data_IF_189444639997
#
_entry.id   IF_189444639997
#
_cell.length_a   1.000
_cell.length_b   1.000
_cell.length_c   1.000
_cell.angle_alpha   90.00
_cell.angle_beta   90.00
_cell.angle_gamma   90.00
#
_symmetry.space_group_name_H-M   'P 1'
#
loop_
_entity.id
_entity.type
_entity.pdbx_description
1 polymer ?
#
# COMPACT_ATOMS: atom_id res chain seq x y z
N UNK A 1 11.64 -11.16 -19.33
CA UNK A 1 11.89 -10.19 -18.26
C UNK A 1 10.96 -10.00 -17.30
N UNK A 2 11.43 -9.68 -16.06
CA UNK A 2 10.43 -9.41 -15.00
C UNK A 2 11.16 -8.01 -14.22
N UNK A 3 9.73 -7.17 -13.73
CA UNK A 3 10.07 -6.18 -12.70
C UNK A 3 9.89 -6.47 -11.15
N UNK A 4 11.01 -6.55 -10.69
CA UNK A 4 10.99 -6.80 -9.13
C UNK A 4 10.29 -5.68 -8.59
N UNK A 5 9.33 -5.95 -7.52
CA UNK A 5 8.76 -4.46 -6.69
C UNK A 5 8.80 -5.31 -5.06
N UNK A 6 8.62 -4.21 -4.16
CA UNK A 6 8.23 -4.57 -3.20
C UNK A 6 6.48 -5.05 -3.08
N UNK A 7 6.19 -5.89 -2.12
CA UNK A 7 4.77 -6.63 -2.19
C UNK A 7 4.20 -5.06 -1.43
N UNK A 8 4.79 -4.91 -0.51
CA UNK A 8 4.32 -3.57 0.37
C UNK A 8 3.50 -1.98 -0.60
N UNK A 9 4.66 -1.54 -1.87
CA UNK A 9 4.57 -1.07 -2.33
C UNK A 9 3.65 -1.13 -3.73
N UNK A 10 3.39 -2.27 -4.31
CA UNK A 10 2.69 -2.71 -4.87
C UNK A 10 1.07 -2.42 -4.40
N UNK A 11 0.44 -3.18 -3.53
CA UNK A 11 -0.37 -2.70 -2.81
C UNK A 11 -1.03 -1.58 -2.05
N UNK A 12 -0.31 -1.68 -1.90
CA UNK A 12 -0.70 0.40 -1.49
C UNK A 12 -0.84 1.40 -2.99
N UNK A 13 -0.26 0.90 -3.56
CA UNK A 13 -0.11 1.48 -4.99
C UNK A 13 -1.45 1.36 -6.02
N UNK A 14 -1.92 -0.07 -5.82
CA UNK A 14 -3.00 -0.77 -6.21
C UNK A 14 -4.26 -0.15 -5.82
N UNK A 15 -4.40 -0.36 -4.57
CA UNK A 15 -5.51 0.38 -3.53
C UNK A 15 -5.75 1.85 -4.19
N UNK A 16 -4.58 2.86 -3.85
CA UNK A 16 -4.77 3.82 -4.16
C UNK A 16 -5.37 4.57 -5.70
N UNK A 17 -4.89 3.69 -6.60
CA UNK A 17 -5.81 3.73 -8.03
C UNK A 17 -7.58 3.66 -7.83
N UNK A 18 -7.94 2.71 -6.71
CA UNK A 18 -9.57 2.47 -6.16
C UNK A 18 -9.84 3.97 -5.32
N UNK A 19 -9.40 5.32 -5.38
CA UNK A 19 -9.56 6.41 -4.60
C UNK A 19 -10.56 7.14 -5.63
N UNK A 20 -11.39 7.69 -5.03
CA UNK A 20 -12.45 8.32 -5.93
C UNK A 20 -11.93 9.57 -6.33
N UNK A 21 -10.71 10.83 -5.90
CA UNK A 21 -9.98 11.86 -6.40
C UNK A 21 -9.33 11.42 -7.48
N UNK A 22 -8.81 10.08 -7.59
CA UNK A 22 -7.60 9.32 -8.98
C UNK A 22 -8.77 9.06 -9.43
N UNK A 23 -10.05 8.72 -9.57
CA UNK A 23 -10.98 8.20 -10.91
C UNK A 23 -11.58 9.73 -11.34
N UNK A 24 -11.78 10.46 -10.59
CA UNK A 24 -12.46 11.92 -11.10
C UNK A 24 -11.15 12.33 -11.72
N UNK A 25 -9.92 12.47 -11.71
CA UNK A 25 -9.04 13.19 -11.96
C UNK A 25 -8.66 11.86 -13.53
N UNK A 26 -9.28 10.92 -13.61
CA UNK A 26 -9.07 9.86 -14.99
C UNK A 26 -9.88 10.29 -15.49
N UNK A 27 -11.42 10.84 -14.98
CA UNK A 27 -12.18 10.86 -15.83
C UNK A 27 -12.14 12.40 -16.70
N UNK A 28 -11.80 13.51 -16.02
CA UNK A 28 -10.96 14.47 -16.70
C UNK A 28 -9.98 14.33 -17.69
N UNK A 29 -9.29 13.37 -17.22
CA UNK A 29 -8.03 13.05 -18.72
C UNK A 29 -9.09 12.71 -19.36
N UNK A 30 -9.94 11.58 -19.49
CA UNK A 30 -10.46 11.15 -20.91
C UNK A 30 -11.50 12.08 -21.27
N UNK A 31 -11.76 13.55 -21.26
CA UNK A 31 -12.67 14.62 -21.44
C UNK A 31 -12.21 15.55 -21.09
N UNK A 32 -10.69 15.89 -22.63
CA UNK A 32 -10.23 17.29 -22.17
C UNK A 32 -10.74 18.19 -22.63
N UNK A 33 -10.93 18.79 -21.95
CA UNK A 33 -11.84 20.51 -22.04
C UNK A 33 -11.31 21.68 -21.58
N UNK A 34 -9.99 21.63 -21.03
CA UNK A 34 -9.74 22.96 -20.60
C UNK A 34 -8.13 22.59 -19.96
N UNK A 35 -7.38 21.56 -20.04
CA UNK A 35 -5.57 21.36 -19.77
C UNK A 35 -5.14 20.42 -20.45
N UNK A 36 -4.08 20.81 -21.31
CA UNK A 36 -2.77 20.00 -21.46
C UNK A 36 -2.76 18.95 -21.10
N UNK A 37 -3.16 17.42 -22.06
CA UNK A 37 -2.91 16.08 -21.37
C UNK A 37 -1.86 15.77 -20.27
N UNK A 38 -0.51 16.30 -21.03
CA UNK A 38 0.54 16.28 -20.26
C UNK A 38 0.41 16.72 -18.77
N UNK A 39 -0.28 17.75 -18.62
CA UNK A 39 -0.15 18.51 -16.96
C UNK A 39 -1.11 17.69 -16.29
N UNK A 40 -2.22 17.09 -16.85
CA UNK A 40 -3.07 15.91 -16.06
C UNK A 40 -2.35 15.13 -15.64
N UNK A 41 -1.36 14.39 -17.05
CA UNK A 41 -0.46 13.18 -16.42
C UNK A 41 0.54 13.05 -15.37
N UNK A 42 0.89 14.52 -15.11
CA UNK A 42 1.97 14.83 -14.14
C UNK A 42 1.04 14.98 -12.94
N UNK A 43 -0.19 15.56 -13.05
CA UNK A 43 -1.05 15.63 -11.67
C UNK A 43 -1.55 14.65 -11.27
N UNK A 44 -1.75 13.10 -12.05
CA UNK A 44 -2.46 12.24 -11.74
C UNK A 44 -1.67 11.08 -10.98
N UNK A 45 0.15 11.74 -11.85
CA UNK A 45 0.82 10.76 -11.38
C UNK A 45 1.28 11.09 -9.84
N UNK A 46 1.25 12.14 -9.72
CA UNK A 46 1.44 13.45 -8.52
C UNK A 46 0.36 12.90 -7.22
N UNK A 47 -0.84 12.47 -7.52
CA UNK A 47 -1.58 12.40 -6.71
C UNK A 47 -1.62 11.33 -6.57
N UNK A 48 -1.37 10.11 -7.26
CA UNK A 48 -1.43 8.72 -7.06
C UNK A 48 0.19 8.23 -6.18
N UNK A 49 1.23 8.68 -6.22
CA UNK A 49 2.34 9.20 -5.25
C UNK A 49 1.92 9.07 -3.85
N UNK A 50 0.92 10.36 -3.58
CA UNK A 50 0.74 11.22 -2.66
C UNK A 50 -0.41 9.99 -1.60
N UNK A 51 -1.34 9.72 -2.66
CA UNK A 51 -1.64 8.85 -1.77
C UNK A 51 -1.77 7.61 -1.24
N UNK A 52 -0.57 6.93 -2.45
CA UNK A 52 -0.13 5.63 -2.23
C UNK A 52 0.67 5.41 -0.77
N UNK A 53 1.46 6.94 -0.20
CA UNK A 53 1.90 7.25 0.42
C UNK A 53 1.17 7.28 1.53
N UNK A 54 0.17 7.64 1.80
CA UNK A 54 -1.06 8.04 2.97
C UNK A 54 -1.70 7.21 2.85
N UNK A 55 -1.86 6.08 2.15
CA UNK A 55 -2.45 4.64 2.68
C UNK A 55 -1.31 3.60 3.13
N UNK A 56 0.11 3.85 3.00
CA UNK A 56 1.07 3.28 3.86
C UNK A 56 1.31 3.83 5.01
N UNK A 57 1.00 5.05 5.23
CA UNK A 57 1.16 5.85 6.37
C UNK A 57 -0.05 5.37 7.44
N UNK A 58 -1.32 5.08 6.64
CA UNK A 58 -2.21 4.95 7.73
C UNK A 58 -2.32 3.39 8.06
N UNK A 59 -1.89 2.45 6.99
CA UNK A 59 -1.40 0.98 7.21
C UNK A 59 -0.95 1.07 8.51
N UNK A 60 0.49 1.65 8.71
CA UNK A 60 1.73 1.80 9.65
C UNK A 60 0.69 1.97 11.25
N UNK A 61 0.02 2.66 11.12
CA UNK A 61 -0.60 3.39 12.30
C UNK A 61 -2.03 2.15 12.55
N UNK A 62 -2.61 2.42 12.13
CA UNK A 62 -3.44 0.75 12.29
C UNK A 62 -2.78 -0.40 12.45
N UNK A 63 -1.60 -0.59 12.23
CA UNK A 63 -1.01 -2.13 12.66
C UNK A 63 -0.75 -1.77 13.40
N UNK A 64 0.15 -0.75 14.27
CA UNK A 64 0.58 -0.44 15.65
C UNK A 64 -0.72 -0.17 16.77
N UNK A 65 -1.94 -0.02 15.71
CA UNK A 65 -3.38 0.25 16.70
C UNK A 65 -3.48 -1.51 16.88
N UNK A 66 -3.55 -2.15 15.74
CA UNK A 66 -3.98 -3.63 15.97
C UNK A 66 -2.92 -4.41 17.06
N UNK A 67 -1.87 -4.36 17.05
CA UNK A 67 -0.71 -4.53 18.16
C UNK A 67 -0.86 -4.71 19.18
N UNK A 68 -1.18 -3.27 19.55
CA UNK A 68 -1.72 -3.11 20.96
C UNK A 68 -3.03 -3.48 21.68
N UNK A 69 -4.22 -3.53 20.50
CA UNK A 69 -4.94 -3.93 21.04
C UNK A 69 -5.13 -5.41 21.31
N UNK A 70 -3.98 -6.42 20.61
CA UNK A 70 -3.48 -7.29 20.84
C UNK A 70 -2.55 -7.41 22.38
N UNK A 71 -2.25 -6.63 22.79
CA UNK A 71 -1.59 -6.56 24.27
C UNK A 71 -2.33 -6.73 25.18
N UNK A 72 -3.50 -5.60 24.88
CA UNK A 72 -4.51 -5.52 25.79
C UNK A 72 -5.57 -6.57 26.05
N UNK A 73 -5.29 -7.70 25.33
CA UNK A 73 -5.88 -9.16 25.43
C UNK A 73 -5.30 -9.90 26.45
N UNK A 74 -3.72 -8.97 27.20
CA UNK A 74 -3.12 -9.72 27.92
C UNK A 74 -2.97 -9.08 29.21
N UNK A 75 -3.17 -9.52 30.66
CA UNK A 75 -2.66 -8.45 31.82
C UNK A 75 -1.69 -8.06 31.97
N UNK A 76 -0.92 -7.27 32.55
CA UNK A 76 0.59 -6.77 33.01
C UNK A 76 1.63 -7.94 32.79
N UNK A 77 1.04 -8.69 33.86
CA UNK A 77 2.33 -10.05 33.98
C UNK A 77 2.12 -10.94 32.77
N UNK A 78 0.98 -11.31 31.95
CA UNK A 78 1.43 -11.67 30.80
C UNK A 78 1.98 -11.23 29.70
N UNK A 79 1.83 -9.50 29.75
CA UNK A 79 2.84 -9.12 28.34
C UNK A 79 3.80 -9.30 29.32
N UNK A 80 4.74 -8.94 30.64
CA UNK A 80 5.72 -9.27 30.80
C UNK A 80 6.39 -10.45 30.81
N UNK A 81 5.96 -11.72 30.51
CA UNK A 81 5.88 -12.84 30.37
C UNK A 81 6.15 -13.46 28.94
N UNK A 82 5.16 -12.86 28.39
CA UNK A 82 5.33 -13.04 26.85
C UNK A 82 7.18 -12.24 25.87
N UNK A 83 7.11 -10.71 26.81
CA UNK A 83 8.12 -10.16 25.95
C UNK A 83 9.38 -10.94 27.03
N UNK A 84 9.27 -11.09 28.20
CA UNK A 84 10.74 -11.95 28.57
C UNK A 84 11.23 -13.46 27.69
N UNK A 85 10.24 -14.05 27.32
CA UNK A 85 10.34 -15.27 26.72
C UNK A 85 10.38 -15.56 25.34
N UNK A 86 9.42 -14.60 24.54
CA UNK A 86 9.73 -14.47 23.08
C UNK A 86 10.27 -12.87 22.67
N UNK A 87 10.29 -12.10 23.54
CA UNK A 87 10.94 -10.65 22.85
C UNK A 87 9.64 -9.45 22.53
N UNK A 88 9.74 -8.68 22.38
CA UNK A 88 9.33 -7.46 22.42
C UNK A 88 8.02 -7.88 21.02
N UNK A 89 8.32 -8.71 19.68
CA UNK A 89 7.52 -8.45 18.95
C UNK A 89 6.69 -9.36 18.96
N UNK A 90 4.89 -8.63 19.20
CA UNK A 90 4.05 -9.38 19.16
C UNK A 90 3.74 -10.73 18.12
N UNK A 91 4.44 -10.34 17.01
CA UNK A 91 3.94 -11.67 16.09
C UNK A 91 5.16 -13.07 16.32
N UNK A 92 5.80 -12.74 17.09
CA UNK A 92 6.69 -14.21 17.78
C UNK A 92 5.86 -14.83 19.09
N UNK A 93 4.88 -14.18 19.33
CA UNK A 93 4.33 -14.83 20.36
C UNK A 93 3.75 -15.98 20.06
N UNK A 94 4.50 -17.58 20.04
CA UNK A 94 3.80 -18.52 19.45
C UNK A 94 2.20 -19.18 19.97
N UNK A 95 2.22 -18.86 21.44
CA UNK A 95 1.28 -19.12 22.44
C UNK A 95 0.35 -18.19 22.60
N UNK A 96 0.03 -17.05 21.99
CA UNK A 96 -0.80 -16.21 22.02
C UNK A 96 -2.07 -16.94 21.14
N UNK A 97 -3.63 -17.22 22.03
CA UNK A 97 -4.44 -17.93 21.88
C UNK A 97 -5.58 -17.15 21.41
N UNK A 98 -5.09 -15.84 22.18
CA UNK A 98 -6.71 -14.72 22.38
C UNK A 98 -6.27 -13.91 24.01
N UNK A 99 -7.77 -13.54 24.65
CA UNK A 99 -7.77 -13.16 25.97
C UNK A 99 -6.59 -13.56 26.69
N UNK A 100 -6.35 -13.45 27.85
CA UNK A 100 -5.90 -14.04 29.04
C UNK A 100 -6.70 -14.65 29.61
N UNK A 101 -6.98 -15.48 30.90
CA UNK A 101 -7.66 -15.95 31.73
C UNK A 101 -7.82 -15.14 32.82
N UNK A 102 -6.90 -14.56 33.10
CA UNK A 102 -6.91 -13.13 34.05
C UNK A 102 -7.70 -11.99 33.93
N UNK A 103 -8.16 -12.14 32.30
CA UNK A 103 -8.88 -11.14 32.06
C UNK A 103 -10.36 -11.56 31.76
N UNK A 104 -10.12 -12.57 31.16
CA UNK A 104 -11.68 -13.07 31.16
C UNK A 104 -12.34 -13.29 32.17
N UNK A 105 -12.34 -14.12 32.90
CA UNK A 105 -12.64 -14.07 34.56
C UNK A 105 -13.04 -12.93 34.97
N UNK A 106 -12.65 -11.75 34.94
CA UNK A 106 -13.22 -10.53 35.20
C UNK A 106 -13.98 -9.61 34.56
N UNK A 107 -13.73 -9.90 33.34
CA UNK A 107 -14.91 -9.60 32.26
C UNK A 107 -16.32 -10.80 32.38
N UNK A 108 -16.29 -11.62 32.41
CA UNK A 108 -17.53 -12.59 32.51
C UNK A 108 -18.75 -12.28 33.57
N UNK A 109 -17.94 -11.35 34.15
CA UNK A 109 -19.31 -10.93 34.82
C UNK A 109 -19.99 -9.64 34.58
N UNK A 110 -19.63 -8.99 33.55
CA UNK A 110 -20.25 -7.14 32.91
C UNK A 110 -20.55 -7.94 31.69
N UNK A 111 -19.83 -8.06 31.06
CA UNK A 111 -20.62 -7.94 28.64
C UNK A 111 -20.32 -9.20 28.06
N UNK A 112 -21.95 -8.76 27.08
CA UNK A 112 -21.14 -9.53 25.95
C UNK A 112 -20.42 -9.82 25.22
N UNK A 113 -19.33 -11.14 24.53
CA UNK A 113 -18.59 -10.90 24.03
C UNK A 113 -18.39 -9.80 23.09
N UNK A 114 -16.91 -9.24 23.63
CA UNK A 114 -16.50 -8.76 22.75
C UNK A 114 -16.13 -9.30 21.30
N UNK A 115 -16.88 -9.02 19.97
CA UNK A 115 -15.65 -9.37 18.67
C UNK A 115 -14.61 -9.87 18.59
N UNK A 116 -14.51 -11.11 18.54
CA UNK A 116 -13.11 -12.09 19.02
C UNK A 116 -11.98 -11.30 17.99
N UNK A 117 -11.04 -10.74 18.04
CA UNK A 117 -10.00 -10.21 17.13
C UNK A 117 -9.35 -11.50 16.84
N UNK A 118 -9.44 -10.90 15.05
CA UNK A 118 -8.81 -11.97 14.31
C UNK A 118 -7.25 -12.10 14.48
N UNK A 119 -6.99 -13.49 14.81
CA UNK A 119 -5.74 -13.26 14.80
C UNK A 119 -4.69 -13.65 13.61
N UNK A 120 -4.02 -12.78 13.05
CA UNK A 120 -3.13 -13.26 11.89
C UNK A 120 -1.54 -13.88 11.91
N UNK A 121 -1.32 -14.09 11.15
CA UNK A 121 0.13 -15.17 11.50
C UNK A 121 1.64 -14.37 11.23
N UNK A 122 1.19 -13.43 10.55
CA UNK A 122 2.59 -12.46 9.95
C UNK A 122 1.80 -10.62 10.00
N UNK A 123 2.59 -10.02 9.54
CA UNK A 123 2.12 -8.63 9.84
C UNK A 123 2.19 -8.28 8.36
N UNK A 124 2.28 -8.87 7.01
CA UNK A 124 2.08 -9.25 6.04
C UNK A 124 0.61 -9.60 5.36
N UNK A 125 -0.07 -10.94 6.48
CA UNK A 125 -1.14 -11.49 6.47
C UNK A 125 -2.38 -10.25 6.65
N UNK A 126 -1.76 -9.65 7.93
CA UNK A 126 -2.71 -8.51 8.57
C UNK A 126 -3.18 -7.46 7.50
N UNK A 127 -1.51 -7.01 7.04
CA UNK A 127 -2.09 -6.14 5.69
C UNK A 127 -2.96 -6.55 4.55
N UNK A 128 -2.47 -7.67 4.30
CA UNK A 128 -3.25 -8.26 2.91
C UNK A 128 -5.18 -8.14 3.01
N UNK A 129 -5.67 -8.43 4.59
CA UNK A 129 -6.92 -8.24 5.17
C UNK A 129 -7.37 -7.04 5.50
N UNK A 130 -6.60 -5.75 6.03
CA UNK A 130 -6.80 -5.07 6.25
C UNK A 130 -6.75 -4.26 4.53
N UNK A 131 -6.06 -3.85 4.06
CA UNK A 131 -6.08 -3.68 2.29
C UNK A 131 -7.04 -4.21 1.68
N UNK A 132 -7.85 -5.61 1.79
CA UNK A 132 -9.20 -6.21 0.94
C UNK A 132 -10.22 -5.12 1.89
N UNK A 133 -10.39 -4.69 3.35
CA UNK A 133 -11.03 -4.64 3.51
C UNK A 133 -11.39 -2.87 2.86
N UNK A 134 -10.04 -2.40 2.76
CA UNK A 134 -10.23 -0.80 2.10
C UNK A 134 -10.66 -1.04 0.95
N UNK A 135 -10.15 -2.06 0.15
CA UNK A 135 -10.41 -1.99 -1.22
C UNK A 135 -12.35 -2.26 -0.77
N UNK A 136 -12.32 -3.17 -0.61
CA UNK A 136 -13.56 -3.60 -0.72
C UNK A 136 -14.70 -2.06 -0.57
N UNK A 137 -14.08 -1.59 0.67
CA UNK A 137 -15.39 0.12 0.61
C UNK A 137 -15.51 0.93 -0.19
N UNK A 138 -13.75 0.85 -1.33
CA UNK A 138 -13.70 1.69 -2.05
C UNK A 138 -13.93 1.35 -3.57
N UNK A 139 -14.57 0.10 -3.51
CA UNK A 139 -15.25 -0.19 -4.71
C UNK A 139 -16.71 0.17 -4.75
N UNK A 140 -17.21 0.08 -5.92
CA UNK A 140 -18.82 0.49 -5.94
C UNK A 140 -19.65 -0.44 -5.77
N UNK A 141 -19.06 -1.79 -6.17
CA UNK A 141 -19.87 -3.03 -6.09
C UNK A 141 -19.48 -3.59 -4.96
N UNK A 142 -20.64 -3.89 -4.16
CA UNK A 142 -20.04 -4.58 -2.41
C UNK A 142 -20.36 -6.09 -3.12
N UNK A 143 -18.96 -6.85 -3.50
CA UNK A 143 -18.61 -7.88 -3.24
C UNK A 143 -18.01 -8.67 -1.81
N UNK A 144 -18.63 -8.82 -0.91
CA UNK A 144 -18.45 -9.51 -0.05
C UNK A 144 -16.69 -10.09 1.01
N UNK A 145 -16.20 -10.48 -0.47
CA UNK A 145 -15.17 -11.40 -0.34
C UNK A 145 -14.13 -10.85 -1.72
N UNK A 146 -14.07 -9.90 -1.84
CA UNK A 146 -13.07 -9.20 -3.12
C UNK A 146 -11.44 -9.80 -2.05
N UNK A 147 -10.68 -10.21 -2.46
CA UNK A 147 -9.12 -10.26 -1.95
C UNK A 147 -8.77 -9.25 -2.89
N UNK A 148 -7.71 -8.60 -1.63
CA UNK A 148 -6.91 -7.20 -2.53
C UNK A 148 -6.30 -8.16 -3.79
N UNK A 149 -6.12 -8.93 -3.75
CA UNK A 149 -5.29 -10.06 -5.19
C UNK A 149 -5.81 -10.23 -6.08
N UNK A 150 -6.96 -9.85 -5.84
CA UNK A 150 -8.12 -9.85 -6.93
C UNK A 150 -8.03 -8.56 -8.03
N UNK A 151 -8.35 -7.64 -6.59
CA UNK A 151 -7.86 -5.89 -7.19
C UNK A 151 -6.41 -5.56 -7.94
N UNK A 152 -5.44 -6.48 -6.96
CA UNK A 152 -3.97 -6.45 -8.32
C UNK A 152 -3.94 -7.11 -9.67
N UNK A 153 -4.41 -8.06 -9.63
CA UNK A 153 -4.88 -8.71 -10.99
C UNK A 153 -5.01 -7.86 -11.83
N UNK A 154 -6.40 -7.46 -11.45
CA UNK A 154 -7.26 -6.27 -12.34
C UNK A 154 -6.66 -5.42 -12.60
N UNK A 155 -6.06 -4.78 -11.75
CA UNK A 155 -5.48 -3.44 -12.16
C UNK A 155 -3.98 -4.18 -12.83
N UNK A 156 -3.63 -4.65 -13.06
CA UNK A 156 -1.83 -4.92 -13.42
C UNK A 156 -2.39 -5.45 -14.92
N UNK A 157 -3.59 -6.26 -15.45
CA UNK A 157 -3.86 -6.42 -16.71
C UNK A 157 -4.29 -5.42 -17.28
N UNK A 158 -5.49 -4.05 -16.36
CA UNK A 158 -5.16 -2.92 -17.34
C UNK A 158 -4.38 -2.28 -17.99
N UNK A 159 -2.69 -2.64 -17.12
CA UNK A 159 -1.58 -2.05 -17.57
C UNK A 159 -0.76 -2.71 -18.70
N UNK A 160 -1.24 -4.37 -18.80
CA UNK A 160 -1.12 -5.23 -19.71
C UNK A 160 -0.07 -6.26 -18.85
N UNK A 161 0.21 -6.12 -17.50
CA UNK A 161 0.78 -7.47 -16.91
C UNK A 161 0.37 -8.02 -16.17
N UNK A 162 1.39 -8.79 -15.34
CA UNK A 162 0.43 -10.43 -14.98
C UNK A 162 1.74 -10.93 -13.28
N UNK A 163 1.32 -10.91 -13.01
CA UNK A 163 2.30 -11.52 -10.99
C UNK A 163 2.70 -13.35 -11.78
N UNK A 164 4.14 -13.35 -11.76
CA UNK A 164 4.58 -14.48 -12.03
C UNK A 164 3.92 -14.79 -11.18
N UNK A 165 3.46 -16.62 -11.55
CA UNK A 165 3.11 -17.73 -10.43
C UNK A 165 3.66 -18.29 -9.66
N UNK A 166 4.96 -18.11 -9.59
CA UNK A 166 6.24 -18.88 -8.57
C UNK A 166 5.98 -18.10 -7.32
N UNK A 167 5.87 -16.74 -7.68
CA UNK A 167 5.40 -16.18 -6.21
C UNK A 167 4.49 -16.34 -6.09
N UNK A 168 3.19 -16.79 -6.04
CA UNK A 168 1.95 -16.96 -5.93
C UNK A 168 1.77 -18.39 -5.39
N UNK A 169 2.48 -19.48 -5.94
CA UNK A 169 2.22 -20.80 -5.06
C UNK A 169 2.97 -20.94 -3.84
N UNK A 170 3.90 -20.14 -3.20
CA UNK A 170 4.46 -19.63 -2.07
C UNK A 170 3.43 -19.58 -1.13
N UNK A 171 2.47 -18.86 -1.97
CA UNK A 171 0.75 -18.13 -1.32
C UNK A 171 -0.40 -19.50 -1.91
N UNK A 172 -0.35 -19.85 -3.02
CA UNK A 172 -1.82 -20.92 -3.51
C UNK A 172 -1.74 -22.01 -3.09
N UNK A 173 -0.38 -22.83 -3.17
CA UNK A 173 -0.89 -24.33 -2.04
C UNK A 173 -1.90 -24.77 -1.40
N UNK A 174 -1.86 -23.30 -0.86
CA UNK A 174 -3.40 -23.40 0.44
C UNK A 174 -4.90 -23.30 -0.63
N UNK A 175 -5.16 -22.75 -1.50
CA UNK A 175 -6.59 -22.32 -2.04
C UNK A 175 -7.20 -23.60 -2.68
N UNK A 176 -6.75 -25.07 -2.86
CA UNK A 176 -7.44 -26.33 -3.77
C UNK A 176 -7.99 -26.96 -2.83
N UNK A 177 -8.03 -26.58 -1.67
CA UNK A 177 -9.01 -27.33 -1.03
C UNK A 177 -10.42 -26.84 -0.54
N UNK A 178 -11.93 -27.21 -1.30
CA UNK A 178 -13.27 -26.36 -0.93
C UNK A 178 -13.26 -26.96 0.35
N UNK A 179 -12.97 -25.74 1.12
CA UNK A 179 -12.86 -26.01 2.67
C UNK A 179 -14.49 -25.52 3.15
N UNK A 180 -15.27 -26.67 3.86
CA UNK A 180 -16.30 -26.62 4.83
C UNK A 180 -16.47 -25.33 5.51
N UNK A 181 -17.56 -24.77 5.62
CA UNK A 181 -17.71 -23.51 6.19
C UNK A 181 -16.51 -23.08 8.03
N UNK A 182 -16.15 -24.08 8.50
CA UNK A 182 -16.41 -24.58 9.85
C UNK A 182 -14.85 -25.49 10.45
N UNK A 183 -14.40 -25.65 9.75
CA UNK A 183 -12.86 -26.42 9.72
C UNK A 183 -12.13 -25.46 9.96
N UNK A 184 -11.28 -25.13 11.19
CA UNK A 184 -9.97 -24.72 11.69
C UNK A 184 -8.94 -25.06 11.04
N UNK A 185 -8.08 -24.50 10.43
CA UNK A 185 -6.27 -24.44 10.44
C UNK A 185 -5.71 -25.50 9.99
N UNK A 186 -6.09 -26.26 8.88
CA UNK A 186 -5.19 -26.88 7.76
C UNK A 186 -3.98 -25.94 7.37
N UNK A 187 -3.33 -24.79 6.76
CA UNK A 187 -2.80 -24.42 6.77
C UNK A 187 -1.65 -23.55 7.32
N UNK A 188 -2.04 -23.86 9.10
CA UNK A 188 -0.69 -22.99 9.55
C UNK A 188 0.05 -23.92 9.54
N UNK A 189 0.34 -25.30 9.57
CA UNK A 189 1.64 -26.35 9.90
C UNK A 189 2.75 -26.14 8.96
N UNK A 190 2.20 -25.76 7.93
CA UNK A 190 3.27 -25.45 6.49
C UNK A 190 4.02 -24.02 6.18
N UNK A 191 3.62 -22.87 6.70
CA UNK A 191 4.45 -22.11 6.70
C UNK A 191 4.83 -21.70 8.17
N UNK A 192 4.37 -22.52 9.77
CA UNK A 192 5.49 -22.53 10.27
C UNK A 192 7.07 -23.35 10.15
N UNK A 193 6.67 -24.45 9.46
CA UNK A 193 7.81 -25.41 9.15
C UNK A 193 8.96 -24.44 8.43
N UNK A 194 8.59 -23.52 7.73
CA UNK A 194 9.19 -22.89 6.76
C UNK A 194 9.84 -21.64 7.53
N UNK A 195 9.20 -20.73 8.50
CA UNK A 195 9.51 -20.04 9.24
C UNK A 195 10.69 -20.19 10.81
N UNK A 196 9.88 -21.53 11.26
CA UNK A 196 11.08 -22.21 12.27
C UNK A 196 12.18 -23.03 11.99
N UNK A 197 12.24 -23.43 10.43
CA UNK A 197 13.57 -24.15 10.15
C UNK A 197 14.49 -23.22 10.11
N UNK A 198 15.41 -22.35 10.66
CA UNK A 198 17.12 -22.11 10.62
C UNK A 198 16.92 -21.39 9.50
N UNK A 199 16.08 -20.80 8.24
CA UNK A 199 16.51 -20.32 7.53
C UNK A 199 16.70 -18.68 7.48
N UNK A 200 18.32 -17.66 7.35
CA UNK A 200 18.41 -16.74 7.44
C UNK A 200 16.86 -15.81 7.06
N UNK A 201 16.83 -14.90 7.66
CA UNK A 201 15.85 -13.33 7.12
C UNK A 201 15.56 -13.33 5.58
N UNK A 202 14.86 -14.00 5.47
CA UNK A 202 14.48 -13.79 3.79
C UNK A 202 14.65 -12.28 3.58
N UNK A 203 15.15 -11.99 2.20
CA UNK A 203 14.75 -10.62 1.86
C UNK A 203 13.34 -10.66 1.70
N UNK A 204 12.99 -9.14 2.04
CA UNK A 204 11.69 -8.68 2.10
C UNK A 204 10.94 -9.41 0.58
N UNK A 205 9.52 -9.51 1.14
CA UNK A 205 9.59 -10.52 0.21
C UNK A 205 8.70 -9.42 -1.60
N UNK A 206 9.48 -9.91 -2.41
CA UNK A 206 9.72 -8.95 -3.70
C UNK A 206 8.54 -9.75 -4.59
N UNK A 207 7.81 -9.27 -5.01
CA UNK A 207 6.81 -9.70 -6.19
C UNK A 207 7.25 -9.41 -7.73
N UNK A 208 7.41 -10.33 -8.49
CA UNK A 208 7.58 -10.37 -9.99
C UNK A 208 6.27 -10.23 -10.72
N UNK A 209 6.61 -8.76 -11.53
CA UNK A 209 5.78 -8.54 -12.40
C UNK A 209 6.18 -8.67 -13.72
N UNK A 210 5.38 -9.20 -14.80
CA UNK A 210 5.80 -9.60 -16.19
C UNK A 210 5.06 -9.14 -17.47
N UNK A 211 5.18 -8.57 -18.60
CA UNK A 211 3.95 -8.10 -19.36
C UNK A 211 3.01 -9.43 -20.07
N UNK A 212 1.75 -8.79 -20.25
CA UNK A 212 0.96 -10.32 -21.21
C UNK A 212 1.52 -10.52 -22.36
N UNK A 213 1.78 -11.63 -22.74
CA UNK A 213 1.64 -12.51 -23.96
C UNK A 213 1.25 -11.93 -24.59
N UNK A 214 -0.20 -11.93 -24.96
CA UNK A 214 -1.26 -11.04 -25.97
C UNK A 214 -0.82 -9.58 -26.16
N UNK A 215 -0.18 -8.85 -25.30
CA UNK A 215 0.16 -7.55 -25.25
C UNK A 215 1.40 -7.22 -26.33
N UNK A 216 2.13 -8.47 -25.68
CA UNK A 216 3.73 -7.66 -26.79
C UNK A 216 3.48 -8.41 -27.90
N UNK A 217 2.87 -9.28 -28.66
CA UNK A 217 2.66 -9.70 -29.85
C UNK A 217 1.34 -8.61 -30.33
N UNK A 218 0.62 -7.92 -29.71
CA UNK A 218 -0.03 -7.23 -30.43
C UNK A 218 1.16 -5.86 -30.95
N UNK A 219 1.78 -5.25 -30.07
CA UNK A 219 3.05 -4.18 -30.50
C UNK A 219 3.91 -4.69 -31.69
N UNK A 220 4.37 -6.20 -31.55
CA UNK A 220 4.59 -6.99 -32.64
C UNK A 220 4.00 -6.85 -33.98
N UNK A 221 2.67 -6.63 -33.96
CA UNK A 221 2.16 -6.56 -34.91
C UNK A 221 2.14 -5.05 -35.43
N UNK A 222 1.71 -4.08 -34.85
CA UNK A 222 1.99 -2.58 -34.96
C UNK A 222 3.44 -2.03 -35.40
N UNK A 223 4.36 -3.06 -35.45
CA UNK A 223 5.89 -3.20 -35.89
C UNK A 223 6.57 -1.79 -34.78
N UNK A 224 6.18 -1.91 -33.73
CA UNK A 224 6.96 -1.37 -32.13
C UNK A 224 7.83 -2.60 -32.22
N UNK A 225 9.25 -2.31 -32.42
CA UNK A 225 10.57 -3.24 -31.91
C UNK A 225 10.73 -4.08 -33.29
N UNK A 226 12.07 -4.47 -33.19
CA UNK A 226 12.43 -6.00 -33.72
C UNK A 226 11.66 -6.82 -33.68
N UNK A 227 11.85 -7.74 -34.97
CA UNK A 227 11.20 -9.40 -35.02
C UNK A 227 11.94 -9.97 -33.97
N UNK A 228 11.36 -11.08 -33.38
CA UNK A 228 11.78 -12.13 -32.59
C UNK A 228 12.61 -11.72 -30.73
N UNK A 229 13.39 -12.19 -30.34
CA UNK A 229 14.26 -12.22 -28.97
C UNK A 229 14.21 -10.63 -28.20
N UNK A 230 15.12 -9.93 -29.27
CA UNK A 230 15.48 -9.02 -29.03
C UNK A 230 14.36 -8.06 -28.83
N UNK A 231 13.38 -7.88 -30.17
CA UNK A 231 11.92 -6.85 -30.19
C UNK A 231 11.36 -7.64 -28.89
N UNK A 232 11.15 -8.78 -28.65
CA UNK A 232 9.97 -9.15 -27.56
C UNK A 232 10.90 -8.34 -25.81
N UNK A 233 12.24 -8.22 -25.35
CA UNK A 233 12.72 -7.48 -24.23
C UNK A 233 12.08 -6.16 -24.40
N UNK A 234 12.74 -4.94 -25.47
CA UNK A 234 12.48 -4.18 -25.94
C UNK A 234 11.08 -3.11 -25.61
N UNK A 235 10.15 -4.67 -25.99
CA UNK A 235 8.32 -4.82 -26.06
C UNK A 235 8.05 -4.44 -24.36
N UNK A 236 8.61 -5.67 -23.83
CA UNK A 236 8.43 -5.78 -22.64
C UNK A 236 9.18 -4.64 -21.73
N UNK A 237 9.67 -3.89 -21.94
CA UNK A 237 10.25 -3.01 -21.35
C UNK A 237 9.62 -1.57 -21.18
N UNK A 238 9.10 -1.35 -22.56
CA UNK A 238 8.22 -0.42 -22.39
C UNK A 238 6.90 -0.73 -21.84
N UNK A 239 6.15 -1.76 -21.73
CA UNK A 239 5.09 -2.10 -20.92
C UNK A 239 5.27 -1.99 -19.57
N UNK A 240 6.72 -2.24 -19.06
CA UNK A 240 7.35 -2.65 -17.63
C UNK A 240 7.56 -1.01 -16.94
N UNK A 241 7.73 -0.21 -18.03
CA UNK A 241 8.34 1.04 -17.76
C UNK A 241 6.97 1.66 -17.52
N UNK A 242 6.21 1.81 -18.42
CA UNK A 242 4.43 2.51 -18.02
C UNK A 242 4.00 1.96 -17.34
N UNK A 243 3.92 0.63 -16.96
CA UNK A 243 3.47 0.27 -15.90
C UNK A 243 4.22 1.16 -14.37
N UNK A 244 5.49 0.75 -14.20
CA UNK A 244 6.31 1.38 -13.08
C UNK A 244 5.67 2.78 -13.16
N UNK A 245 5.73 3.70 -13.82
CA UNK A 245 5.61 4.68 -13.91
C UNK A 245 4.34 5.16 -13.56
N UNK A 246 3.31 4.75 -14.10
CA UNK A 246 1.62 5.11 -14.23
C UNK A 246 0.84 4.19 -12.76
N UNK A 247 1.77 3.10 -12.21
CA UNK A 247 1.38 2.83 -10.74
C UNK A 247 2.75 3.55 -9.71
N UNK A 248 3.52 4.45 -9.86
CA UNK A 248 4.02 5.04 -9.09
C UNK A 248 4.90 4.18 -8.49
N UNK A 249 5.50 2.96 -8.64
CA UNK A 249 5.78 1.96 -8.33
C UNK A 249 7.58 2.46 -8.11
N UNK A 250 8.25 3.18 -8.89
CA UNK A 250 9.11 3.51 -7.87
C UNK A 250 9.64 4.17 -6.55
N UNK A 251 8.41 4.24 -6.15
CA UNK A 251 8.39 4.30 -4.65
C UNK A 251 9.02 3.55 -3.67
N UNK A 252 10.22 4.22 -2.95
CA UNK A 252 10.79 3.08 -2.33
C UNK A 252 9.90 2.89 -0.58
N UNK A 253 9.81 2.39 -0.56
CA UNK A 253 8.91 2.18 1.04
C UNK A 253 9.56 1.31 1.34
N UNK A 254 10.23 1.89 2.74
CA UNK A 254 10.75 0.62 3.72
C UNK A 254 10.04 0.17 4.21
N UNK A 255 9.57 -1.36 4.29
CA UNK A 255 9.36 -2.26 4.49
C UNK A 255 9.00 -2.56 6.15
N UNK A 256 8.28 -1.81 6.92
CA UNK A 256 8.34 -2.13 7.86
C UNK A 256 7.25 -3.32 8.94
N UNK A 257 7.05 -4.09 7.58
CA UNK A 257 5.88 -5.20 7.78
C UNK A 257 6.85 -6.19 8.52
N UNK A 258 8.66 -6.11 7.23
CA UNK A 258 9.29 -7.38 7.56
C UNK A 258 10.80 -7.17 8.40
N UNK A 259 10.61 -6.13 8.83
CA UNK A 259 12.01 -5.87 9.80
C UNK A 259 11.38 -6.43 11.35
N UNK A 260 12.37 -7.07 12.02
CA UNK A 260 11.82 -7.30 13.26
C UNK A 260 11.87 -6.17 13.82
N UNK A 261 10.69 -5.82 14.59
CA UNK A 261 10.85 -4.22 15.64
C UNK A 261 11.73 -4.31 17.10
N UNK A 262 12.48 -3.95 16.21
CA UNK A 262 13.66 -3.17 17.91
C UNK A 262 12.26 -2.73 18.69
N UNK A 263 12.61 -2.82 19.98
CA UNK A 263 11.52 -2.97 21.23
C UNK A 263 11.71 -1.00 20.83
N UNK A 264 10.29 -0.52 20.77
CA UNK A 264 10.14 1.07 20.97
C UNK A 264 11.40 1.67 21.90
N UNK A 265 12.46 2.24 21.70
CA UNK A 265 13.26 2.93 22.47
C UNK A 265 12.29 4.02 22.85
N UNK A 266 11.95 3.88 23.90
CA UNK A 266 10.71 4.88 24.78
C UNK A 266 11.54 6.34 24.48
N UNK A 267 11.69 6.64 23.27
CA UNK A 267 11.15 8.59 22.60
C UNK A 267 9.86 8.61 22.76
N UNK A 268 9.39 9.32 23.60
CA UNK A 268 7.87 10.01 23.31
C UNK A 268 7.82 11.02 21.94
N UNK A 269 8.40 10.55 20.88
CA UNK A 269 8.03 11.25 19.77
C UNK A 269 7.49 10.22 19.06
N UNK A 270 6.17 9.97 19.27
CA UNK A 270 5.05 9.60 19.11
C UNK A 270 4.14 10.75 17.68
N UNK A 271 4.73 10.11 16.63
CA UNK A 271 4.39 10.72 15.12
C UNK A 271 2.52 10.35 15.54
N UNK A 272 1.97 11.47 15.82
CA UNK A 272 0.89 11.60 16.19
C UNK A 272 0.14 11.35 14.97
N UNK A 273 -0.35 9.58 15.34
CA UNK A 273 -1.32 9.42 14.00
C UNK A 273 -2.59 10.06 14.94
N UNK A 274 -2.89 11.11 14.13
CA UNK A 274 -4.37 11.28 14.63
C UNK A 274 -5.16 10.00 13.87
N UNK A 275 -6.13 9.72 14.80
CA UNK A 275 -7.00 9.04 14.58
C UNK A 275 -7.85 9.94 13.74
N UNK A 276 -8.27 9.24 12.06
CA UNK A 276 -8.89 10.50 11.37
C UNK A 276 -10.27 10.15 12.23
N UNK A 277 -11.23 10.91 12.45
CA UNK A 277 -12.64 11.20 13.40
C UNK A 277 -13.50 10.39 12.31
N UNK A 278 -13.33 10.04 10.94
CA UNK A 278 -14.56 9.67 10.00
C UNK A 278 -14.75 8.46 10.15
N UNK A 279 -13.56 7.44 10.81
CA UNK A 279 -13.95 6.10 10.76
C UNK A 279 -14.53 5.43 12.45
N UNK A 280 -15.86 6.13 12.44
CA UNK A 280 -16.85 5.78 13.43
C UNK A 280 -17.57 4.42 12.19
N UNK A 281 -17.45 2.71 12.65
CA UNK A 281 -17.91 2.02 12.21
C UNK A 281 -17.17 0.36 11.86
N UNK A 282 -16.26 0.07 12.93
CA UNK A 282 -16.12 -1.14 13.16
C UNK A 282 -16.44 -1.52 14.68
N UNK A 283 -17.51 -1.96 15.32
CA UNK A 283 -18.30 -1.96 16.43
C UNK A 283 -18.88 -0.70 16.83
N UNK A 284 -20.03 -1.00 17.57
CA UNK A 284 -21.23 -0.17 17.80
C UNK A 284 -20.76 -0.69 19.20
N UNK A 285 -20.58 0.58 20.33
CA UNK A 285 -20.46 0.85 21.64
C UNK A 285 -21.95 1.21 21.74
N UNK A 286 -22.77 0.84 22.42
CA UNK A 286 -24.03 1.48 23.37
C UNK A 286 -23.29 1.67 24.41
N UNK A 287 -23.62 3.62 24.60
CA UNK A 287 -23.91 4.36 25.86
C UNK A 287 -22.42 4.50 25.71
N UNK A 288 -21.72 5.79 24.98
CA UNK A 288 -21.22 6.70 25.78
C UNK A 288 -21.53 8.70 25.16
N UNK A 289 -22.24 9.41 25.81
CA UNK A 289 -22.57 10.67 25.55
C UNK A 289 -21.73 11.20 24.28
N UNK A 290 -21.66 11.91 23.57
CA UNK A 290 -21.00 12.86 22.50
C UNK A 290 -20.47 13.99 22.83
N UNK A 291 -18.84 13.76 23.41
CA UNK A 291 -18.21 14.95 23.49
C UNK A 291 -18.16 15.96 22.06
N UNK A 292 -19.18 17.34 21.58
CA UNK A 292 -18.53 17.99 20.59
C UNK A 292 -17.54 18.54 20.54
N UNK A 293 -16.94 17.94 19.87
CA UNK A 293 -15.31 18.45 19.71
C UNK A 293 -15.23 20.13 18.63
N UNK A 294 -14.93 21.20 18.86
CA UNK A 294 -15.10 22.24 18.44
C UNK A 294 -14.79 22.77 17.17
N UNK A 295 -15.50 23.61 16.60
CA UNK A 295 -14.95 24.19 14.88
C UNK A 295 -13.78 24.13 14.82
N UNK A 296 -12.76 24.78 16.09
CA UNK A 296 -11.43 25.72 15.56
C UNK A 296 -10.54 24.55 15.13
N UNK A 297 -10.98 23.41 15.43
CA UNK A 297 -9.64 22.75 14.65
C UNK A 297 -9.51 21.97 13.16
N UNK A 298 -10.71 22.12 12.84
CA UNK A 298 -10.84 22.45 11.27
C UNK A 298 -9.99 23.52 10.22
N UNK A 299 -10.24 24.37 11.00
CA UNK A 299 -9.34 25.83 10.33
C UNK A 299 -7.81 25.91 10.43
N UNK A 300 -7.04 24.67 11.63
CA UNK A 300 -6.00 24.80 11.37
C UNK A 300 -5.67 23.89 10.60
N UNK A 301 -6.15 22.62 10.06
CA UNK A 301 -5.52 21.62 9.28
C UNK A 301 -5.80 22.11 7.78
N UNK A 302 -6.37 23.01 7.63
CA UNK A 302 -6.86 23.66 6.19
C UNK A 302 -5.89 24.87 6.15
N UNK A 303 -5.37 25.37 6.71
CA UNK A 303 -4.16 26.80 6.71
C UNK A 303 -3.31 26.07 6.80
N UNK A 304 -2.63 24.98 7.40
CA UNK A 304 -1.24 24.17 7.50
C UNK A 304 -1.27 23.20 5.70
N UNK A 305 -2.82 23.17 5.36
CA UNK A 305 -2.30 22.19 4.21
C UNK A 305 -2.31 23.59 2.70
N UNK A 306 -2.93 24.34 2.89
CA UNK A 306 -2.98 25.74 2.21
C UNK A 306 -1.11 26.70 2.07
N UNK A 307 -0.74 26.14 3.32
CA UNK A 307 0.87 26.87 3.49
C UNK A 307 1.65 26.19 3.07
N UNK A 308 1.58 24.47 3.46
CA UNK A 308 2.46 23.42 2.71
C UNK A 308 2.09 23.79 0.83
N UNK A 309 1.35 23.97 0.48
CA UNK A 309 1.11 24.00 -1.33
C UNK A 309 1.85 25.50 -1.63
N UNK A 310 1.43 27.12 -1.05
CA UNK A 310 2.33 27.93 -1.08
C UNK A 310 3.80 27.76 -0.63
N UNK A 311 4.52 27.14 -0.01
CA UNK A 311 5.59 27.38 0.09
C UNK A 311 6.65 26.21 -0.99
N UNK A 312 5.54 25.27 -1.12
CA UNK A 312 5.91 24.16 -2.58
C UNK A 312 6.27 25.35 -3.44
N UNK A 313 5.01 26.22 -3.82
CA UNK A 313 5.11 26.75 -4.83
C UNK A 313 6.31 27.98 -5.20
N UNK A 314 6.72 28.35 -3.69
CA UNK A 314 7.99 29.53 -3.88
C UNK A 314 9.20 28.74 -3.57
N UNK A 315 9.08 27.16 -3.42
CA UNK A 315 10.23 26.49 -3.66
C UNK A 315 10.49 26.47 -5.13
N UNK A 316 9.49 25.85 -5.74
CA UNK A 316 9.68 25.61 -7.42
C UNK A 316 9.71 27.03 -8.31
N UNK A 317 9.44 28.18 -7.80
CA UNK A 317 9.32 29.28 -8.91
C UNK A 317 11.21 29.66 -9.32
N UNK A 318 11.83 29.35 -8.27
CA UNK A 318 13.37 29.83 -9.16
C UNK A 318 13.59 28.85 -9.62
N UNK A 319 13.57 27.29 -9.65
CA UNK A 319 13.80 26.24 -10.57
C UNK A 319 13.10 26.57 -12.11
N UNK A 320 11.73 27.10 -11.99
CA UNK A 320 10.93 27.43 -13.15
C UNK A 320 11.60 28.51 -14.05
N UNK A 321 11.56 29.64 -13.44
CA UNK A 321 12.67 30.94 -13.80
C UNK A 321 14.17 30.33 -14.46
N UNK A 322 14.42 29.59 -13.40
CA UNK A 322 16.04 29.14 -14.05
C UNK A 322 15.60 28.07 -15.44
N UNK A 323 14.90 27.66 -15.52
CA UNK A 323 14.58 26.34 -16.63
C UNK A 323 14.13 27.48 -17.79
N UNK A 324 12.98 28.41 -17.36
CA UNK A 324 13.14 29.65 -18.04
C UNK A 324 14.14 30.37 -18.89
N UNK A 325 14.81 30.85 -18.03
CA UNK A 325 16.08 31.87 -18.25
C UNK A 325 17.28 30.88 -19.84
N UNK A 326 16.91 29.60 -18.58
CA UNK A 326 18.22 28.50 -19.50
C UNK A 326 17.98 28.62 -21.16
N UNK A 327 16.45 27.62 -21.02
CA UNK A 327 15.73 27.99 -22.27
C UNK A 327 16.20 29.67 -23.42
N UNK A 328 15.61 30.35 -22.62
CA UNK A 328 16.27 31.62 -23.48
C UNK A 328 17.27 32.00 -23.77
N UNK A 329 18.47 31.57 -23.23
CA UNK A 329 19.64 31.58 -23.20
C UNK A 329 19.87 30.49 -24.54
N UNK A 330 19.61 29.19 -24.43
CA UNK A 330 19.77 28.59 -24.95
C UNK A 330 19.32 28.69 -26.61
N UNK A 331 18.19 29.36 -26.57
CA UNK A 331 17.02 29.52 -27.57
C UNK A 331 17.86 30.76 -28.63
N UNK A 332 18.66 31.89 -27.95
CA UNK A 332 19.58 32.76 -28.22
C UNK A 332 20.78 32.67 -28.76
N UNK A 333 21.54 31.50 -28.06
CA UNK A 333 22.65 31.88 -28.07
C UNK A 333 23.22 30.63 -29.39
N UNK A 334 22.03 30.42 -30.09
CA UNK A 334 22.40 29.50 -31.21
C UNK A 334 23.40 30.46 -32.25
N UNK A 335 24.52 29.67 -32.56
CA UNK A 335 25.58 30.93 -32.80
C UNK A 335 25.25 31.22 -34.61
N UNK A 336 25.32 32.14 -35.01
CA UNK A 336 25.07 33.00 -36.25
C UNK A 336 26.07 31.90 -37.44
N UNK A 337 26.52 31.05 -37.26
CA UNK A 337 27.60 30.67 -38.00
C UNK A 337 27.33 29.52 -38.63
N UNK A 338 26.00 29.02 -38.44
CA UNK A 338 25.79 27.85 -39.15
C UNK A 338 23.91 28.42 -40.20
N UNK A 339 24.62 29.41 -40.92
CA UNK A 339 23.98 30.28 -41.78
C UNK A 339 25.20 29.68 -43.17
N UNK A 340 25.07 28.65 -43.68
CA UNK A 340 25.04 28.18 -45.15
C UNK A 340 24.62 29.06 -46.25
N UNK A 341 25.02 29.82 -47.15
CA UNK A 341 24.32 30.08 -48.16
C UNK A 341 23.47 29.35 -48.82
N UNK A 342 22.64 30.19 -49.36
CA UNK A 342 22.12 29.52 -50.60
C UNK A 342 22.17 30.35 -51.73
#
# INVERSE_FOLDING_TARGET
MALHISKVTLLHAVVATLSSELKVVDDIIRRPNRLPAELLLIIRAHLHSTLTNQLFQESICALAKYEQDLQRLLCPDCISYNHDIYGPDVWQWQQFSGPCHCIQTQNDRLQKPSSTLQQFVNPHHWLEHHLSLQAARLSPTPSPLCSIWDVVIDVLHRYHCELVRDDLDDFSLVQGTRLSPSGVNVFYYRRLIDYYGGMKPRSPPTIRIRPLNPSLRFLENEGVGEAGKAGESSRADIILCQASRDLGLALELKDPFSSPREPPAFSPSWVSCRPNVSDTAMHKPAFLLPFSASPVFHGVVRTCSFLSSVIGAFVSMPMTIATLALTIVCFYSRPIALRVGV
#
